data_IF_297732994940
#
_entry.id   IF_297732994940
#
_cell.length_a   1.000
_cell.length_b   1.000
_cell.length_c   1.000
_cell.angle_alpha   90.00
_cell.angle_beta   90.00
_cell.angle_gamma   90.00
#
_symmetry.space_group_name_H-M   'P 1'
#
loop_
_entity.id
_entity.type
_entity.pdbx_description
1 polymer ?
#
# COMPACT_ATOMS: atom_id res chain seq x y z
N UNK A 1 44.34 -10.48 -26.59
CA UNK A 1 43.03 -10.67 -26.68
C UNK A 1 42.16 -10.81 -25.07
N UNK A 2 42.20 -9.57 -24.37
CA UNK A 2 41.75 -9.66 -22.95
C UNK A 2 40.03 -9.46 -23.18
N UNK A 3 39.04 -10.21 -22.99
CA UNK A 3 37.64 -10.42 -22.53
C UNK A 3 37.58 -9.01 -21.21
N UNK A 4 36.99 -8.07 -21.81
CA UNK A 4 36.71 -6.84 -21.25
C UNK A 4 35.29 -7.65 -20.37
N UNK A 5 34.82 -8.17 -18.90
CA UNK A 5 33.96 -8.09 -18.36
C UNK A 5 32.73 -7.15 -18.02
N UNK A 6 31.68 -7.12 -18.76
CA UNK A 6 30.75 -5.94 -18.25
C UNK A 6 30.44 -6.28 -17.10
N UNK A 7 31.17 -5.51 -16.28
CA UNK A 7 29.85 -5.21 -14.48
C UNK A 7 28.82 -4.76 -14.98
N UNK A 8 27.89 -5.50 -14.83
CA UNK A 8 26.33 -5.25 -14.63
C UNK A 8 26.12 -4.67 -13.26
N UNK A 9 26.31 -3.17 -13.18
CA UNK A 9 26.11 -2.34 -11.81
C UNK A 9 24.43 -2.66 -11.76
N UNK A 10 24.02 -3.33 -10.94
CA UNK A 10 22.12 -3.72 -10.61
C UNK A 10 22.29 -2.38 -9.81
N UNK A 11 21.23 -1.69 -10.24
CA UNK A 11 20.66 -0.60 -10.52
C UNK A 11 20.24 -1.01 -8.41
N UNK A 12 20.79 -0.11 -7.82
CA UNK A 12 20.24 -0.57 -6.07
C UNK A 12 18.75 -0.18 -5.74
N UNK A 13 17.98 -1.03 -5.52
CA UNK A 13 16.36 -0.63 -5.18
C UNK A 13 16.31 0.81 -4.68
N UNK A 14 15.39 1.70 -4.92
CA UNK A 14 15.09 3.14 -4.25
C UNK A 14 15.31 2.57 -2.72
N UNK A 15 15.26 3.67 -2.04
CA UNK A 15 15.14 4.08 -0.27
C UNK A 15 13.99 3.59 0.06
N UNK A 16 13.54 2.80 0.84
CA UNK A 16 12.25 2.55 1.50
C UNK A 16 11.54 1.71 0.31
N UNK A 17 11.93 1.19 -0.64
CA UNK A 17 11.52 -0.26 -1.85
C UNK A 17 12.16 -1.63 -1.78
N UNK A 18 12.98 -1.83 -0.76
CA UNK A 18 14.24 -2.63 -0.95
C UNK A 18 13.37 -4.02 -0.94
N UNK A 19 12.12 -4.07 0.03
CA UNK A 19 11.80 -5.14 0.15
C UNK A 19 10.16 -4.49 0.39
N UNK A 20 9.53 -5.63 0.55
CA UNK A 20 8.23 -5.89 0.76
C UNK A 20 7.88 -4.94 2.33
N UNK A 21 8.38 -5.34 3.11
CA UNK A 21 8.40 -4.95 4.95
C UNK A 21 9.11 -2.92 4.50
N UNK A 22 9.93 -2.90 3.56
CA UNK A 22 10.42 -1.27 3.36
C UNK A 22 9.61 -0.43 3.06
N UNK A 23 8.51 -1.17 2.01
CA UNK A 23 7.63 -0.34 1.23
C UNK A 23 6.51 -0.05 2.42
N UNK A 24 5.91 -1.31 3.17
CA UNK A 24 5.01 -1.05 3.98
C UNK A 24 5.27 0.41 5.15
N UNK A 25 6.49 0.15 5.61
CA UNK A 25 7.44 1.12 6.79
C UNK A 25 6.91 2.19 5.85
N UNK A 26 7.62 2.70 4.46
CA UNK A 26 6.85 3.39 3.64
C UNK A 26 5.81 4.16 3.68
N UNK A 27 4.62 3.25 3.63
CA UNK A 27 3.18 3.39 3.62
C UNK A 27 2.91 4.27 4.69
N UNK A 28 3.45 3.44 6.03
CA UNK A 28 3.46 3.74 7.41
C UNK A 28 3.97 5.24 7.68
N UNK A 29 5.06 5.81 7.03
CA UNK A 29 5.52 7.00 7.22
C UNK A 29 4.95 8.23 6.50
N UNK A 30 4.05 7.61 5.13
CA UNK A 30 3.23 8.70 4.28
C UNK A 30 2.19 9.40 5.19
N UNK A 31 1.59 8.18 6.50
CA UNK A 31 0.73 8.64 7.47
C UNK A 31 1.16 8.70 8.59
N UNK A 32 2.29 9.27 8.62
CA UNK A 32 3.30 9.55 10.59
C UNK A 32 2.40 8.66 10.79
N UNK A 33 2.25 7.30 10.94
CA UNK A 33 1.83 6.48 11.66
C UNK A 33 3.00 5.66 12.77
N UNK A 34 4.00 6.08 12.28
CA UNK A 34 5.52 4.87 12.70
C UNK A 34 5.28 5.10 14.27
N UNK A 35 5.14 5.89 14.70
CA UNK A 35 5.25 6.33 16.08
C UNK A 35 4.33 5.67 17.21
N UNK A 36 3.31 5.71 16.73
CA UNK A 36 1.71 5.10 17.39
C UNK A 36 1.64 3.54 17.28
N UNK A 37 1.02 3.04 18.50
CA UNK A 37 1.07 1.96 19.18
C UNK A 37 0.14 1.21 18.08
N UNK A 38 0.19 -0.14 17.81
CA UNK A 38 -0.59 -0.69 16.95
C UNK A 38 -2.19 -0.69 17.77
N UNK A 39 -2.43 -0.50 18.76
CA UNK A 39 -3.48 -0.67 20.42
C UNK A 39 -4.01 0.90 19.84
N UNK A 40 -3.04 1.50 19.95
CA UNK A 40 -3.45 3.00 19.34
C UNK A 40 -4.34 3.44 17.85
N UNK A 41 -3.30 2.81 16.95
CA UNK A 41 -4.01 2.65 15.59
C UNK A 41 -5.38 1.95 15.51
N UNK A 42 -5.82 0.80 16.05
CA UNK A 42 -7.03 -0.18 15.90
C UNK A 42 -8.28 1.15 17.07
N UNK A 43 -7.64 2.16 17.98
CA UNK A 43 -8.55 2.84 18.72
C UNK A 43 -9.47 3.46 17.93
N UNK A 44 -8.22 4.23 16.89
CA UNK A 44 -8.27 5.11 15.86
C UNK A 44 -9.96 4.51 14.80
N UNK A 45 -9.18 3.77 14.55
CA UNK A 45 -9.86 3.05 13.47
C UNK A 45 -11.33 2.43 13.70
N UNK A 46 -11.21 2.26 14.82
CA UNK A 46 -12.77 2.03 15.94
C UNK A 46 -13.60 3.17 15.57
N UNK A 47 -12.80 4.70 16.49
CA UNK A 47 -13.31 5.75 16.51
C UNK A 47 -14.40 6.10 14.91
N UNK A 48 -13.85 5.46 13.77
CA UNK A 48 -13.63 6.27 12.86
C UNK A 48 -12.99 7.60 12.54
N UNK A 49 -11.72 8.01 13.50
CA UNK A 49 -10.56 8.69 13.15
C UNK A 49 -9.74 9.07 11.78
N UNK A 50 -9.94 9.69 11.41
CA UNK A 50 -9.26 10.15 10.05
C UNK A 50 -7.60 10.01 10.75
N UNK A 51 -7.10 9.08 9.79
CA UNK A 51 -5.63 9.15 9.51
C UNK A 51 -5.22 10.21 8.26
N UNK A 52 -4.46 11.20 8.98
CA UNK A 52 -4.07 12.42 7.73
C UNK A 52 -2.92 11.72 7.02
N UNK A 53 -2.82 11.76 5.86
CA UNK A 53 -2.19 11.71 4.47
C UNK A 53 -1.02 12.90 4.95
N UNK A 54 0.15 12.65 4.99
CA UNK A 54 1.34 13.33 5.29
C UNK A 54 1.93 14.02 4.33
N UNK A 55 2.41 12.83 3.28
CA UNK A 55 3.61 12.87 2.34
C UNK A 55 2.68 11.98 1.18
N UNK A 56 1.96 12.89 0.26
CA UNK A 56 1.19 11.93 -0.37
C UNK A 56 2.11 11.86 -2.06
N UNK A 57 2.96 12.02 -2.09
CA UNK A 57 4.30 11.44 -3.17
C UNK A 57 4.58 10.05 -2.74
N UNK A 58 5.13 9.91 -1.48
CA UNK A 58 5.45 8.89 -0.09
C UNK A 58 4.22 7.99 -1.18
N UNK A 59 3.42 8.03 -0.50
CA UNK A 59 2.00 7.39 -0.57
C UNK A 59 1.96 6.93 -2.31
N UNK A 60 1.83 7.66 -2.74
CA UNK A 60 1.27 6.94 -4.41
C UNK A 60 2.79 6.30 -4.89
N UNK A 61 4.12 6.50 -4.63
CA UNK A 61 5.03 5.33 -4.92
C UNK A 61 5.09 4.14 -4.15
N UNK A 62 4.44 4.35 -3.29
CA UNK A 62 3.95 2.33 -2.29
C UNK A 62 2.82 1.76 -3.84
N UNK A 63 2.51 2.22 -4.13
CA UNK A 63 1.67 1.77 -5.42
C UNK A 63 2.33 1.71 -6.96
N UNK A 64 2.33 -0.27 -7.54
CA UNK A 64 2.83 -0.09 -8.86
C UNK A 64 1.62 0.37 -10.16
N UNK A 65 0.37 0.24 -10.10
CA UNK A 65 -0.69 0.85 -10.40
C UNK A 65 -1.44 1.72 -9.66
N UNK A 66 -0.58 3.09 -9.84
CA UNK A 66 -1.35 3.85 -9.05
C UNK A 66 -2.02 4.83 -10.50
N UNK A 67 -2.97 4.99 -10.96
CA UNK A 67 -3.96 5.40 -11.74
C UNK A 67 -4.18 6.86 -11.66
N UNK A 68 -4.48 7.27 -10.12
CA UNK A 68 -4.70 9.14 -9.62
C UNK A 68 -5.75 9.05 -8.87
N UNK A 69 -6.62 10.29 -8.56
CA UNK A 69 -7.14 10.27 -7.84
C UNK A 69 -8.28 9.80 -7.01
N UNK A 70 -8.81 8.73 -7.85
CA UNK A 70 -9.75 7.87 -7.86
C UNK A 70 -9.51 6.26 -6.67
N UNK A 71 -7.97 6.29 -7.09
CA UNK A 71 -7.25 5.36 -6.08
C UNK A 71 -7.38 5.92 -4.78
N UNK A 72 -7.46 6.83 -4.39
CA UNK A 72 -7.09 7.26 -3.43
C UNK A 72 -7.59 6.36 -1.78
N UNK A 73 -9.04 5.89 -2.42
CA UNK A 73 -9.60 5.37 -1.16
C UNK A 73 -9.51 3.86 -0.95
N UNK A 74 -8.88 3.68 -2.37
CA UNK A 74 -8.22 2.01 -2.25
C UNK A 74 -6.96 2.12 -1.71
N UNK A 75 -5.94 2.94 -1.75
CA UNK A 75 -4.58 3.07 -0.88
C UNK A 75 -5.11 3.40 0.32
N UNK A 76 -6.23 3.97 1.03
CA UNK A 76 -6.78 4.29 2.44
C UNK A 76 -6.96 2.99 2.85
N UNK A 77 -7.89 2.11 2.05
CA UNK A 77 -8.56 0.60 2.35
C UNK A 77 -7.39 -0.40 2.51
N UNK A 78 -5.86 -0.22 1.71
CA UNK A 78 -4.71 -0.87 2.26
C UNK A 78 -3.76 -0.78 2.73
N UNK A 79 -3.79 0.72 3.18
CA UNK A 79 -3.67 1.20 4.82
C UNK A 79 -3.94 0.81 5.79
N UNK A 80 -5.55 0.93 6.34
CA UNK A 80 -6.44 0.02 7.20
C UNK A 80 -6.25 -0.90 7.12
N UNK A 81 -6.19 -1.79 6.63
CA UNK A 81 -5.80 -3.50 6.82
C UNK A 81 -4.52 -3.73 7.25
N UNK A 82 -3.54 -3.00 6.72
CA UNK A 82 -2.11 -3.37 7.54
C UNK A 82 -2.06 -2.71 8.43
N UNK A 83 -2.39 -1.33 8.71
CA UNK A 83 -1.74 -0.79 10.36
C UNK A 83 -2.66 -1.42 11.75
N UNK A 84 -3.62 -1.93 11.50
CA UNK A 84 -4.34 -2.11 12.14
C UNK A 84 -4.20 -3.74 12.48
N UNK A 85 -3.19 -4.07 12.08
CA UNK A 85 -2.09 -5.08 12.59
C UNK A 85 -0.74 -5.03 12.02
N UNK A 86 -0.36 -3.51 12.34
CA UNK A 86 1.12 -3.16 12.03
C UNK A 86 2.71 -4.02 12.46
N UNK A 87 2.20 -4.63 13.97
CA UNK A 87 2.98 -5.40 14.61
C UNK A 87 3.26 -6.79 14.29
N UNK A 88 2.09 -7.15 13.46
CA UNK A 88 1.85 -8.34 13.30
C UNK A 88 1.69 -8.49 12.37
N UNK A 89 2.27 -7.85 10.90
CA UNK A 89 2.43 -8.65 9.86
C UNK A 89 2.87 -9.91 9.52
N UNK A 90 2.50 -10.85 8.42
CA UNK A 90 3.00 -12.12 8.48
C UNK A 90 3.01 -11.50 6.75
N UNK A 91 4.92 -11.39 6.21
CA UNK A 91 4.71 -11.48 4.83
C UNK A 91 5.55 -13.05 4.14
N UNK A 92 5.04 -13.45 3.58
CA UNK A 92 5.30 -14.57 2.39
C UNK A 92 5.83 -14.04 1.07
N UNK A 93 6.91 -14.34 0.63
CA UNK A 93 7.47 -14.20 -0.77
C UNK A 93 7.73 -15.08 -1.40
N UNK A 94 6.98 -14.98 -2.53
CA UNK A 94 7.23 -16.13 -3.47
C UNK A 94 7.82 -15.46 -5.01
N UNK A 95 8.69 -15.52 -5.61
CA UNK A 95 9.54 -15.25 -6.63
C UNK A 95 9.54 -13.55 -6.29
N UNK A 96 8.73 -13.03 -7.33
CA UNK A 96 8.55 -11.73 -7.54
C UNK A 96 7.38 -10.68 -7.16
N UNK A 97 6.86 -11.81 -6.32
CA UNK A 97 5.42 -11.68 -5.60
C UNK A 97 5.74 -11.81 -3.93
N UNK A 98 4.87 -10.83 -2.99
CA UNK A 98 5.02 -10.91 -1.37
C UNK A 98 3.56 -10.77 -1.34
N UNK A 99 3.37 -11.95 -0.40
CA UNK A 99 1.40 -11.92 -0.16
C UNK A 99 1.75 -11.12 1.61
N UNK A 100 0.72 -10.18 1.88
CA UNK A 100 1.26 -9.52 3.59
C UNK A 100 -0.28 -9.90 4.37
N UNK A 101 -0.45 -10.33 5.47
CA UNK A 101 -1.31 -10.52 6.12
C UNK A 101 -1.44 -10.00 7.36
N UNK A 102 -2.53 -10.06 8.08
CA UNK A 102 -2.56 -9.72 9.70
C UNK A 102 -1.93 -11.22 10.32
N UNK A 103 -1.16 -11.43 11.40
CA UNK A 103 -1.22 -12.92 11.74
C UNK A 103 -2.29 -13.68 12.30
N UNK A 104 -3.33 -12.62 12.77
CA UNK A 104 -4.19 -13.39 12.78
C UNK A 104 -5.66 -13.34 11.87
N UNK A 105 -5.31 -12.99 10.84
CA UNK A 105 -6.49 -12.67 9.89
C UNK A 105 -7.15 -14.28 9.26
N UNK A 106 -8.33 -14.23 8.79
CA UNK A 106 -8.65 -15.43 8.44
C UNK A 106 -8.03 -15.73 6.94
N UNK A 107 -7.76 -17.49 6.62
CA UNK A 107 -7.26 -17.13 5.30
C UNK A 107 -8.06 -16.96 4.20
N UNK A 108 -9.18 -16.31 4.49
CA UNK A 108 -10.36 -16.50 3.38
C UNK A 108 -10.11 -14.75 2.85
N UNK A 109 -10.05 -13.78 3.88
CA UNK A 109 -9.43 -12.20 3.76
C UNK A 109 -8.23 -12.65 2.33
N UNK A 110 -8.51 -11.53 1.51
CA UNK A 110 -7.83 -11.24 0.41
C UNK A 110 -6.37 -10.26 0.70
N UNK A 111 -5.07 -11.14 0.67
CA UNK A 111 -4.26 -10.47 1.15
C UNK A 111 -3.82 -9.14 0.37
N UNK A 112 -3.26 -8.32 1.19
CA UNK A 112 -2.18 -7.13 0.41
C UNK A 112 -1.31 -7.92 -0.48
N UNK A 113 -0.87 -7.53 -1.90
CA UNK A 113 0.23 -8.25 -2.65
C UNK A 113 0.88 -6.97 -2.96
N UNK A 114 2.42 -7.73 -3.06
CA UNK A 114 3.32 -6.75 -3.23
C UNK A 114 3.48 -7.49 -4.41
N UNK A 115 4.48 -6.41 -5.29
CA UNK A 115 5.46 -7.16 -6.69
C UNK A 115 6.42 -6.55 -6.94
N UNK A 116 7.75 -6.94 -6.90
CA UNK A 116 8.89 -6.43 -7.64
C UNK A 116 8.95 -5.62 -9.14
N UNK A 117 9.29 -4.19 -9.01
CA UNK A 117 9.38 -3.73 -10.20
C UNK A 117 10.22 -3.38 -10.37
N UNK A 118 11.42 -3.77 -11.24
CA UNK A 118 12.64 -2.71 -11.64
C UNK A 118 13.41 -2.53 -10.59
N UNK A 119 13.64 -3.72 -9.42
CA UNK A 119 13.94 -3.99 -8.36
C UNK A 119 13.29 -2.98 -6.82
N UNK A 120 12.42 -2.45 -7.21
CA UNK A 120 11.44 -1.79 -6.18
C UNK A 120 10.37 -2.76 -5.53
N UNK A 121 9.70 -2.94 -4.78
CA UNK A 121 8.88 -3.43 -4.00
C UNK A 121 7.84 -2.57 -4.43
N UNK A 122 6.39 -2.69 -4.85
CA UNK A 122 5.37 -2.16 -4.61
C UNK A 122 3.92 -2.59 -4.25
N UNK A 123 3.03 -1.97 -3.89
CA UNK A 123 1.97 -2.53 -3.45
C UNK A 123 0.88 -2.74 -4.66
N UNK A 124 0.47 -4.02 -4.93
CA UNK A 124 -0.45 -3.85 -6.54
C UNK A 124 -2.25 -3.74 -5.96
N UNK A 125 -2.42 -2.34 -6.18
CA UNK A 125 -3.50 -2.27 -5.72
C UNK A 125 -5.23 -2.44 -6.23
N UNK A 126 -5.03 -3.18 -7.22
CA UNK A 126 -5.65 -3.60 -8.08
C UNK A 126 -6.13 -5.18 -7.62
N UNK A 127 -4.85 -5.95 -7.00
CA UNK A 127 -4.72 -7.46 -6.32
C UNK A 127 -4.71 -7.73 -4.91
N UNK A 128 -4.93 -6.20 -4.57
CA UNK A 128 -4.51 -6.18 -2.84
C UNK A 128 -6.26 -5.62 -2.27
N UNK A 129 -6.91 -4.89 -3.05
CA UNK A 129 -8.18 -4.74 -3.23
C UNK A 129 -9.61 -5.64 -3.26
N UNK A 130 -10.27 -6.02 -2.99
CA UNK A 130 -11.52 -7.06 -3.68
C UNK A 130 -12.30 -6.22 -4.40
N UNK A 131 -12.83 -7.25 -5.29
CA UNK A 131 -13.36 -6.68 -6.62
C UNK A 131 -14.45 -5.55 -6.43
N UNK A 132 -15.39 -6.19 -5.14
CA UNK A 132 -16.58 -5.49 -5.13
C UNK A 132 -16.46 -3.87 -3.86
N UNK A 133 -15.34 -4.02 -3.19
CA UNK A 133 -14.82 -3.00 -2.19
C UNK A 133 -14.30 -2.17 -3.24
N UNK A 134 -13.59 -2.63 -4.58
CA UNK A 134 -13.45 -1.62 -5.13
C UNK A 134 -14.30 -1.18 -6.23
N UNK A 135 -15.29 -1.81 -6.61
CA UNK A 135 -16.49 -0.79 -7.59
C UNK A 135 -17.39 -0.18 -6.54
N UNK A 136 -17.44 -0.42 -5.18
CA UNK A 136 -18.01 -0.02 -4.04
C UNK A 136 -17.73 1.49 -3.82
N UNK A 137 -15.78 1.39 -3.65
CA UNK A 137 -15.29 2.98 -3.92
C UNK A 137 -15.55 3.82 -4.63
N UNK A 138 -15.53 3.20 -6.05
CA UNK A 138 -15.70 4.31 -7.20
C UNK A 138 -16.73 4.63 -7.34
N UNK A 139 -17.56 3.85 -6.69
CA UNK A 139 -19.18 4.47 -7.00
C UNK A 139 -19.05 5.62 -5.63
N UNK A 140 -18.42 5.31 -4.85
CA UNK A 140 -18.38 6.82 -3.72
C UNK A 140 -17.66 7.99 -4.13
N UNK A 141 -16.48 7.57 -5.47
CA UNK A 141 -15.60 8.69 -5.60
C UNK A 141 -16.81 9.83 -6.71
N UNK A 142 -16.99 8.68 -7.59
CA UNK A 142 -18.52 9.16 -8.72
C UNK A 142 -19.20 10.13 -8.39
N UNK A 143 -19.81 9.47 -7.47
CA UNK A 143 -21.29 10.49 -6.39
C UNK A 143 -20.45 11.98 -6.07
N UNK A 144 -19.61 11.64 -5.11
CA UNK A 144 -18.69 12.92 -4.53
C UNK A 144 -18.77 14.09 -5.88
N UNK A 145 -17.48 13.93 -7.16
CA UNK A 145 -17.58 14.47 -7.62
C UNK A 145 -18.40 14.80 -9.16
N UNK A 146 -19.60 14.53 -9.08
CA UNK A 146 -20.58 14.86 -9.76
C UNK A 146 -21.57 15.64 -8.53
N UNK A 147 -21.67 15.50 -6.95
CA UNK A 147 -22.14 16.37 -6.22
C UNK A 147 -21.22 18.05 -6.58
N UNK A 148 -20.05 17.73 -6.09
CA UNK A 148 -19.08 18.80 -6.71
C UNK A 148 -19.41 19.94 -7.77
N UNK A 149 -19.66 19.18 -8.68
CA UNK A 149 -19.98 19.98 -10.17
C UNK A 149 -21.27 20.73 -10.25
N UNK A 150 -22.01 19.92 -9.39
CA UNK A 150 -23.51 20.63 -9.36
C UNK A 150 -23.39 22.09 -8.30
N UNK A 151 -22.86 22.24 -7.46
CA UNK A 151 -23.16 23.07 -6.24
C UNK A 151 -21.70 24.43 -6.93
N UNK A 152 -21.49 24.09 -8.43
CA UNK A 152 -20.09 25.03 -8.48
C UNK A 152 -21.07 25.71 -10.10
#
# INVERSE_FOLDING_TARGET
MTTSSMSCKTESAPTGFESPSATIDSLFRAYDVQKISQEEARRRLQARERFELRDTTLFQNCFSDWEGEHDHALGGFVFGQLVVAKDELKITVEGDAAQVRAASASPELQPIVLVEHDGAWKIELRQSVPPQVRESLYEVYRRARKAERQAR
#
